data_IF_648606679968
#
_entry.id   IF_648606679968
#
_cell.length_a   1.000
_cell.length_b   1.000
_cell.length_c   1.000
_cell.angle_alpha   90.00
_cell.angle_beta   90.00
_cell.angle_gamma   90.00
#
_symmetry.space_group_name_H-M   'P 1'
#
loop_
_entity.id
_entity.type
_entity.pdbx_description
1 polymer ?
#
# COMPACT_ATOMS: atom_id res chain seq x y z
N UNK A 1 9.96 3.78 35.57
CA UNK A 1 8.29 3.11 35.44
C UNK A 1 8.32 2.15 34.30
N UNK A 2 7.37 0.53 34.69
CA UNK A 2 7.67 -0.04 33.80
C UNK A 2 6.13 -0.40 32.73
N UNK A 3 6.97 -0.24 31.70
CA UNK A 3 5.38 -0.23 30.34
C UNK A 3 5.46 -1.36 30.07
N UNK A 4 4.31 -1.80 29.40
CA UNK A 4 4.12 -2.69 28.53
C UNK A 4 4.82 -2.70 27.03
N UNK A 5 5.18 -3.77 26.51
CA UNK A 5 6.34 -3.61 25.04
C UNK A 5 5.72 -4.88 24.30
N UNK A 6 5.70 -4.44 23.19
CA UNK A 6 5.33 -6.35 22.34
C UNK A 6 6.97 -5.98 21.48
N UNK A 7 7.50 -6.96 21.92
CA UNK A 7 8.89 -7.55 21.82
C UNK A 7 8.70 -8.27 20.59
N UNK A 8 9.25 -7.49 19.14
CA UNK A 8 9.47 -7.99 18.05
C UNK A 8 10.24 -8.76 17.03
N UNK A 9 10.34 -9.65 16.11
CA UNK A 9 11.28 -10.21 15.43
C UNK A 9 11.02 -9.54 14.01
N UNK A 10 11.86 -9.06 13.13
CA UNK A 10 12.03 -8.80 11.54
C UNK A 10 13.17 -9.55 10.74
N UNK A 11 12.66 -10.73 10.50
CA UNK A 11 13.68 -11.46 9.59
C UNK A 11 13.53 -10.36 8.16
N UNK A 12 14.67 -10.23 7.53
CA UNK A 12 15.22 -9.76 6.17
C UNK A 12 16.52 -10.55 5.62
N UNK A 13 16.68 -10.39 4.64
CA UNK A 13 17.61 -10.98 3.73
C UNK A 13 19.26 -11.38 4.11
N UNK A 14 19.31 -10.48 5.31
CA UNK A 14 21.06 -10.71 6.00
C UNK A 14 20.73 -11.07 7.18
N UNK A 15 19.22 -11.27 8.00
CA UNK A 15 19.16 -11.67 9.57
C UNK A 15 17.66 -11.69 9.82
N UNK A 16 17.81 -11.10 11.23
CA UNK A 16 16.52 -10.71 12.12
C UNK A 16 17.27 -9.47 12.58
N UNK A 17 16.47 -8.51 12.57
CA UNK A 17 16.43 -7.24 14.12
C UNK A 17 15.31 -7.12 14.61
N UNK A 18 15.74 -7.00 16.06
CA UNK A 18 14.78 -7.47 17.45
C UNK A 18 14.46 -6.01 17.38
N UNK A 19 13.32 -5.68 18.08
CA UNK A 19 12.58 -4.65 18.38
C UNK A 19 11.73 -4.40 19.57
N UNK A 20 11.54 -3.74 20.49
CA UNK A 20 10.47 -3.30 21.02
C UNK A 20 9.59 -2.36 20.67
N UNK A 21 8.42 -2.21 20.33
CA UNK A 21 7.03 -0.54 20.69
C UNK A 21 6.93 -1.23 21.74
N UNK A 22 6.36 -0.16 22.27
CA UNK A 22 5.96 0.49 23.80
C UNK A 22 3.89 0.17 23.29
N UNK A 23 3.65 -0.69 24.51
CA UNK A 23 2.08 -1.10 24.31
C UNK A 23 0.77 -0.71 24.32
N UNK A 24 1.14 0.70 24.77
CA UNK A 24 -0.16 1.93 24.87
C UNK A 24 0.14 2.65 23.62
N UNK A 25 1.10 2.36 22.93
CA UNK A 25 0.81 2.80 21.62
C UNK A 25 0.21 2.08 20.25
N UNK A 26 0.22 0.97 20.51
CA UNK A 26 -0.37 -0.39 19.89
C UNK A 26 -2.25 -0.40 20.09
N UNK A 27 -3.10 -0.16 19.28
CA UNK A 27 -4.53 -0.14 19.46
C UNK A 27 -4.34 -1.42 18.84
N UNK A 28 -3.95 -2.07 18.08
CA UNK A 28 -4.22 -3.88 17.80
C UNK A 28 -2.83 -4.24 16.89
N UNK A 29 -3.50 -5.54 16.67
CA UNK A 29 -2.35 -6.10 15.69
C UNK A 29 -3.71 -6.83 14.47
N UNK A 30 -2.68 -6.65 13.61
CA UNK A 30 -3.37 -7.50 12.14
C UNK A 30 -2.51 -8.61 11.79
N UNK A 31 -2.82 -9.28 10.85
CA UNK A 31 -2.20 -10.14 9.89
C UNK A 31 -2.75 -10.35 8.40
N UNK A 32 -3.63 -9.41 8.19
CA UNK A 32 -3.55 -9.06 6.94
C UNK A 32 -3.28 -7.97 6.55
N UNK A 33 -2.73 -7.48 4.85
CA UNK A 33 -2.35 -6.88 4.23
C UNK A 33 -2.20 -7.01 3.07
N UNK A 34 -2.36 -5.96 2.05
CA UNK A 34 -2.20 -5.27 0.84
C UNK A 34 -0.84 -4.54 0.29
N UNK A 35 -0.02 -5.58 -0.62
CA UNK A 35 0.98 -5.16 -1.47
C UNK A 35 1.15 -3.37 -1.79
N UNK A 36 1.73 -2.42 -1.37
CA UNK A 36 1.54 -1.55 -1.95
C UNK A 36 2.75 -1.29 -3.31
N UNK A 37 2.63 -0.31 -4.77
CA UNK A 37 3.56 -0.62 -5.73
C UNK A 37 5.15 0.17 -4.98
N UNK A 38 6.41 -0.20 -5.31
CA UNK A 38 7.07 -0.22 -4.90
C UNK A 38 7.78 1.35 -4.58
N UNK A 39 6.75 2.14 -5.66
CA UNK A 39 7.13 3.71 -6.22
C UNK A 39 6.71 4.39 -4.73
N UNK A 40 5.57 4.06 -4.15
CA UNK A 40 4.89 4.66 -2.88
C UNK A 40 6.05 4.62 -1.56
N UNK A 41 7.25 3.84 -1.17
CA UNK A 41 8.00 4.27 -0.29
C UNK A 41 7.35 4.05 0.85
N UNK A 42 6.12 3.15 0.62
CA UNK A 42 5.75 2.02 1.37
C UNK A 42 5.39 0.91 1.51
N UNK A 43 5.41 -0.35 2.62
CA UNK A 43 5.79 -2.06 1.80
C UNK A 43 4.27 -2.25 1.71
N UNK A 44 2.76 -1.39 1.84
CA UNK A 44 1.86 -1.55 1.53
C UNK A 44 0.35 -1.00 2.83
N UNK A 45 -0.58 -1.49 3.25
CA UNK A 45 -1.62 -1.47 3.75
C UNK A 45 -2.16 -2.69 4.66
N UNK A 46 -2.05 -2.39 5.78
CA UNK A 46 -2.49 -3.69 6.79
C UNK A 46 -3.88 -3.04 7.43
N UNK A 47 -5.00 -4.23 7.60
CA UNK A 47 -6.09 -3.63 7.66
C UNK A 47 -6.30 -4.36 9.32
N UNK A 48 -7.03 -2.89 10.12
CA UNK A 48 -7.50 -3.07 11.00
C UNK A 48 -9.05 -1.93 11.85
N UNK A 49 -9.84 -3.32 12.19
CA UNK A 49 -11.12 -2.22 11.97
C UNK A 49 -11.69 -1.91 10.77
N UNK A 50 -11.61 -2.10 9.83
CA UNK A 50 -11.96 -1.81 8.61
C UNK A 50 -11.20 -0.09 8.27
N UNK A 51 -10.20 -0.64 8.53
CA UNK A 51 -8.87 0.75 8.53
C UNK A 51 -7.89 0.23 7.65
N UNK A 52 -7.08 0.56 6.82
CA UNK A 52 -6.38 0.81 5.63
C UNK A 52 -4.84 1.82 6.93
N UNK A 53 -4.01 1.14 7.26
CA UNK A 53 -2.80 1.69 8.13
C UNK A 53 -1.89 2.03 6.68
N UNK A 54 -1.14 2.76 6.38
CA UNK A 54 0.65 2.28 5.55
C UNK A 54 1.28 1.52 6.71
N UNK A 55 1.95 0.16 5.92
CA UNK A 55 2.68 -0.58 6.41
C UNK A 55 4.41 0.80 6.44
N UNK A 56 4.60 0.61 7.76
CA UNK A 56 6.07 0.61 7.29
C UNK A 56 6.85 -0.15 8.19
N UNK A 57 8.11 0.11 8.48
CA UNK A 57 9.31 -0.96 9.11
C UNK A 57 10.97 0.05 8.99
N UNK A 58 10.97 -0.93 10.45
CA UNK A 58 12.37 -0.54 10.42
C UNK A 58 13.80 -0.08 9.36
N UNK A 59 14.59 0.85 9.65
CA UNK A 59 14.97 1.62 8.36
C UNK A 59 15.81 0.56 7.14
N UNK A 60 16.72 0.83 6.14
CA UNK A 60 17.52 -0.16 5.77
C UNK A 60 17.47 -1.53 5.08
N UNK A 61 16.32 -2.22 5.77
CA UNK A 61 16.40 -3.93 5.35
C UNK A 61 16.11 -3.78 4.40
N UNK A 62 17.00 -4.80 3.81
CA UNK A 62 17.15 -5.66 2.20
C UNK A 62 16.08 -7.03 2.43
N UNK A 63 14.50 -6.55 1.68
CA UNK A 63 13.80 -7.58 1.39
C UNK A 63 13.32 -8.20 2.64
N UNK A 64 12.58 -7.31 3.55
CA UNK A 64 12.04 -7.11 4.83
C UNK A 64 10.59 -8.83 4.25
N UNK A 65 10.59 -9.31 5.51
CA UNK A 65 9.71 -10.52 5.43
C UNK A 65 8.44 -9.75 6.54
N UNK A 66 7.30 -9.55 6.05
CA UNK A 66 6.32 -9.21 7.22
C UNK A 66 5.12 -10.10 7.30
N UNK A 67 4.50 -10.92 8.63
CA UNK A 67 3.41 -11.33 8.92
C UNK A 67 2.61 -10.90 9.49
N UNK A 68 3.17 -10.02 10.70
CA UNK A 68 2.34 -9.21 11.28
C UNK A 68 2.55 -8.02 11.59
N UNK A 69 1.25 -7.20 11.72
CA UNK A 69 1.45 -5.63 11.84
C UNK A 69 0.88 -5.27 13.12
N UNK A 70 1.87 -4.13 13.25
CA UNK A 70 1.48 -3.87 14.97
C UNK A 70 0.79 -2.39 14.46
N UNK A 71 -0.48 -2.35 14.60
CA UNK A 71 -1.51 -0.79 14.77
C UNK A 71 -1.31 0.27 15.32
N UNK A 72 -0.52 1.24 15.03
CA UNK A 72 -0.39 2.23 15.65
C UNK A 72 -1.38 3.56 15.36
N UNK A 73 -1.38 4.46 15.94
CA UNK A 73 -2.07 5.93 15.78
C UNK A 73 -2.27 6.61 14.05
N UNK A 74 -1.08 6.52 13.65
CA UNK A 74 -0.65 6.30 12.12
C UNK A 74 -0.72 5.83 10.85
N UNK A 75 -0.06 4.73 11.46
CA UNK A 75 0.59 3.60 10.39
C UNK A 75 0.54 2.33 10.97
N UNK A 76 1.10 1.37 10.41
CA UNK A 76 0.89 -0.29 10.76
C UNK A 76 2.36 -0.49 10.50
N UNK A 77 3.45 -1.18 11.58
CA UNK A 77 4.56 -1.52 11.65
C UNK A 77 4.63 -2.79 11.42
N UNK A 78 5.39 -3.36 10.37
CA UNK A 78 5.27 -4.28 9.95
C UNK A 78 6.41 -5.32 10.68
N UNK A 79 6.05 -6.15 10.91
CA UNK A 79 7.26 -7.43 11.69
C UNK A 79 6.55 -9.12 11.21
N UNK A 80 7.65 -9.96 11.58
CA UNK A 80 7.90 -10.86 10.70
C UNK A 80 7.44 -11.83 12.46
N UNK A 81 7.45 -11.59 12.98
CA UNK A 81 7.03 -12.25 14.11
C UNK A 81 6.73 -11.29 15.78
N UNK A 82 5.95 -11.71 16.46
CA UNK A 82 5.76 -11.24 17.66
C UNK A 82 6.08 -12.17 18.50
N UNK A 83 6.89 -11.96 19.26
CA UNK A 83 7.88 -12.58 20.54
C UNK A 83 7.09 -13.00 21.52
N UNK A 84 6.59 -11.94 22.56
CA UNK A 84 5.88 -12.10 23.28
C UNK A 84 5.50 -10.58 23.65
N UNK A 85 4.69 -10.32 24.65
CA UNK A 85 4.24 -9.42 25.84
C UNK A 85 4.83 -8.78 26.89
N UNK A 86 5.67 -7.97 26.97
CA UNK A 86 5.90 -8.01 28.57
C UNK A 86 6.25 -6.80 29.38
N UNK A 87 6.03 -6.68 30.67
CA UNK A 87 6.56 -5.09 31.30
C UNK A 87 7.81 -5.30 31.22
N UNK A 88 8.48 -4.01 31.29
CA UNK A 88 9.88 -3.99 31.32
C UNK A 88 9.92 -2.26 31.63
N UNK A 89 11.52 -1.96 32.41
CA UNK A 89 12.11 -0.47 31.96
C UNK A 89 13.15 -0.88 30.92
N UNK A 90 13.14 -0.06 30.04
CA UNK A 90 14.11 -0.33 29.44
C UNK A 90 15.35 0.60 29.44
N UNK A 91 16.62 -0.34 29.48
CA UNK A 91 17.90 0.47 29.96
C UNK A 91 18.00 1.81 28.58
N UNK A 92 18.24 2.67 28.88
CA UNK A 92 18.27 3.87 28.28
C UNK A 92 19.74 4.30 26.93
N UNK A 93 20.09 4.18 25.81
CA UNK A 93 20.83 3.98 25.50
C UNK A 93 21.88 4.71 25.87
N UNK A 94 22.79 4.19 26.31
CA UNK A 94 24.16 4.92 27.19
C UNK A 94 25.51 4.77 25.83
N UNK A 95 26.22 5.48 25.62
CA UNK A 95 27.86 5.22 24.87
C UNK A 95 28.19 3.40 25.51
N UNK A 96 27.80 3.53 26.67
CA UNK A 96 28.73 2.01 27.41
C UNK A 96 27.58 0.65 26.73
N UNK A 97 26.34 0.60 25.87
CA UNK A 97 25.51 -0.65 26.14
C UNK A 97 26.66 -1.45 25.47
N UNK A 98 26.30 -2.65 25.59
CA UNK A 98 26.73 -3.90 24.46
C UNK A 98 26.03 -3.57 23.49
N UNK A 99 26.18 -2.59 21.83
CA UNK A 99 25.45 -2.86 21.19
C UNK A 99 25.97 -3.81 20.02
N UNK A 100 25.70 -4.69 19.71
CA UNK A 100 26.13 -5.98 19.28
C UNK A 100 26.50 -5.21 18.05
N UNK A 101 27.97 -5.39 17.00
CA UNK A 101 28.94 -4.76 16.25
C UNK A 101 28.41 -5.23 15.06
N UNK A 102 27.01 -5.73 14.85
CA UNK A 102 26.90 -6.06 13.59
C UNK A 102 26.59 -4.30 12.88
N UNK A 103 26.49 -4.33 11.30
CA UNK A 103 26.82 -2.95 10.89
C UNK A 103 25.34 -2.79 10.49
N UNK A 104 23.98 -3.24 11.37
CA UNK A 104 22.78 -2.73 11.22
C UNK A 104 22.36 -1.52 11.49
N UNK A 105 23.72 -1.26 12.88
CA UNK A 105 23.14 -0.25 13.64
C UNK A 105 23.47 1.26 13.08
N UNK A 106 22.85 1.41 12.06
CA UNK A 106 23.09 3.08 11.35
C UNK A 106 22.96 3.94 11.81
N UNK A 107 22.09 4.09 12.43
CA UNK A 107 21.68 5.23 13.49
C UNK A 107 21.13 5.12 14.84
N UNK A 108 21.84 5.46 15.80
CA UNK A 108 21.53 5.56 17.56
C UNK A 108 19.83 6.03 17.44
N UNK A 109 19.97 7.23 16.81
CA UNK A 109 18.47 7.76 17.09
C UNK A 109 17.16 6.96 16.82
N UNK A 110 16.94 6.07 16.19
CA UNK A 110 16.06 4.69 15.37
C UNK A 110 15.56 4.17 16.97
N UNK A 111 16.35 4.49 17.75
CA UNK A 111 15.57 3.92 19.23
C UNK A 111 16.27 4.84 20.89
N UNK A 112 15.41 4.29 21.55
CA UNK A 112 15.28 4.87 22.61
C UNK A 112 16.06 4.07 24.26
N UNK A 113 15.73 2.95 24.02
CA UNK A 113 16.77 1.76 24.91
C UNK A 113 17.15 1.11 24.56
N UNK A 114 17.41 -0.22 24.88
CA UNK A 114 17.29 -1.58 25.44
C UNK A 114 16.49 -2.27 26.07
N UNK A 115 15.62 -3.55 25.79
CA UNK A 115 15.50 -4.20 26.57
C UNK A 115 15.87 -5.80 26.84
N UNK A 116 16.37 -6.13 27.80
CA UNK A 116 17.37 -7.52 27.92
C UNK A 116 16.27 -8.57 28.36
N UNK A 117 15.80 -9.47 27.59
CA UNK A 117 15.30 -10.97 27.82
C UNK A 117 15.90 -11.99 28.50
N UNK A 118 16.09 -12.37 29.61
CA UNK A 118 16.92 -13.75 30.12
C UNK A 118 15.79 -14.80 29.25
N UNK A 119 16.45 -15.99 28.37
CA UNK A 119 15.44 -17.39 27.91
C UNK A 119 16.06 -18.44 28.50
N UNK A 120 15.58 -19.31 28.63
CA UNK A 120 15.37 -20.44 29.42
C UNK A 120 16.72 -21.16 29.21
N UNK A 121 17.25 -21.16 28.16
CA UNK A 121 18.86 -21.40 28.64
C UNK A 121 19.74 -20.74 29.15
N UNK A 122 19.58 -19.86 29.42
CA UNK A 122 20.62 -18.67 30.12
C UNK A 122 21.23 -18.03 29.00
N UNK A 123 20.64 -17.49 27.93
CA UNK A 123 21.34 -16.70 27.18
C UNK A 123 20.64 -15.45 27.26
N UNK A 124 21.00 -14.05 27.31
CA UNK A 124 20.32 -12.69 27.23
C UNK A 124 19.88 -12.81 25.50
N UNK A 125 19.13 -12.31 25.17
CA UNK A 125 18.30 -11.58 24.11
C UNK A 125 18.32 -9.80 24.48
N UNK A 126 18.69 -9.71 23.59
CA UNK A 126 18.53 -7.48 23.41
C UNK A 126 17.75 -7.35 22.19
N UNK A 127 16.35 -6.75 22.63
CA UNK A 127 15.49 -6.09 21.77
C UNK A 127 15.18 -4.81 22.20
N UNK A 128 15.78 -3.80 20.84
CA UNK A 128 15.86 -2.43 20.86
C UNK A 128 14.86 -1.43 20.74
N UNK A 129 14.13 -1.18 21.56
CA UNK A 129 12.95 -0.13 21.79
C UNK A 129 12.65 1.05 21.07
N UNK A 130 12.25 1.09 19.50
CA UNK A 130 12.17 1.68 18.72
C UNK A 130 11.25 2.81 18.68
N UNK A 131 12.13 4.14 18.41
CA UNK A 131 11.98 5.21 18.37
C UNK A 131 10.70 5.63 17.34
N UNK A 132 9.30 5.31 17.70
CA UNK A 132 7.97 5.58 16.66
C UNK A 132 7.93 7.11 16.24
N UNK A 133 8.45 7.85 17.00
CA UNK A 133 8.80 9.56 16.76
C UNK A 133 9.17 9.65 15.62
N UNK A 134 10.56 9.14 15.38
CA UNK A 134 11.67 9.60 14.15
C UNK A 134 10.94 8.88 12.72
N UNK A 135 9.71 7.97 13.12
CA UNK A 135 9.23 7.78 11.48
C UNK A 135 8.41 8.77 10.99
N UNK A 136 9.01 8.72 9.51
CA UNK A 136 8.57 10.02 8.70
C UNK A 136 7.49 8.90 7.50
N UNK A 137 6.63 9.39 7.65
CA UNK A 137 5.41 8.88 6.29
C UNK A 137 5.58 9.66 5.38
N UNK A 138 5.31 9.02 4.20
CA UNK A 138 5.19 9.84 2.84
C UNK A 138 3.98 10.45 3.10
N UNK A 139 3.72 12.44 2.37
CA UNK A 139 2.61 12.66 3.02
C UNK A 139 1.74 12.75 1.96
N UNK A 140 1.52 11.24 0.97
CA UNK A 140 0.22 10.76 0.79
C UNK A 140 -0.34 9.52 1.37
N UNK A 141 1.15 9.41 2.57
CA UNK A 141 0.13 7.87 3.13
C UNK A 141 -0.70 8.53 4.31
N UNK A 142 -1.60 7.86 4.33
CA UNK A 142 -2.94 8.20 5.30
C UNK A 142 -3.66 7.04 5.42
N UNK A 143 -4.10 7.04 6.75
CA UNK A 143 -5.13 6.10 7.16
C UNK A 143 -6.56 6.21 6.53
N UNK A 144 -7.01 5.33 5.41
CA UNK A 144 -8.24 5.42 4.91
C UNK A 144 -9.37 4.19 5.39
N UNK A 145 -10.54 4.30 5.55
CA UNK A 145 -11.21 3.60 5.70
C UNK A 145 -11.83 2.61 5.02
N UNK A 146 -11.27 1.27 4.98
CA UNK A 146 -11.73 0.25 4.33
C UNK A 146 -13.19 0.23 4.19
N UNK A 147 -13.94 0.73 3.09
CA UNK A 147 -15.30 0.09 2.97
C UNK A 147 -15.73 -1.23 2.30
N UNK A 148 -16.01 -2.23 3.67
CA UNK A 148 -15.98 -3.46 3.15
C UNK A 148 -17.21 -3.60 2.66
N UNK A 149 -17.39 -4.04 1.18
CA UNK A 149 -18.62 -3.89 0.69
C UNK A 149 -19.75 -5.23 1.17
N UNK A 150 -19.91 -4.88 2.55
CA UNK A 150 -21.19 -6.02 2.74
C UNK A 150 -22.62 -5.23 3.18
N UNK A 151 -23.40 -4.86 2.28
CA UNK A 151 -25.21 -4.57 1.97
C UNK A 151 -24.87 -4.35 3.19
N UNK A 152 -25.14 -2.58 3.20
CA UNK A 152 -26.49 -1.54 3.66
C UNK A 152 -26.37 -0.90 2.62
N UNK A 153 -27.12 -1.08 1.97
CA UNK A 153 -27.95 -0.12 1.06
C UNK A 153 -28.10 1.48 1.58
N UNK A 154 -27.99 2.29 -0.02
CA UNK A 154 -28.80 3.41 0.13
C UNK A 154 -28.34 4.84 0.41
N UNK A 155 -27.09 4.94 1.19
CA UNK A 155 -26.33 6.13 1.63
C UNK A 155 -25.44 7.18 0.73
N UNK A 156 -24.38 6.18 0.07
CA UNK A 156 -23.52 6.71 -0.04
C UNK A 156 -23.02 6.78 -1.59
N UNK A 157 -24.05 6.40 -2.48
CA UNK A 157 -23.67 6.45 -4.03
C UNK A 157 -24.01 7.84 -4.28
N UNK A 158 -24.07 8.62 -3.85
CA UNK A 158 -24.08 10.41 -4.18
C UNK A 158 -23.04 10.99 -4.57
N UNK A 159 -21.83 10.36 -3.75
CA UNK A 159 -20.11 10.93 -3.75
C UNK A 159 -19.06 10.37 -4.79
N UNK A 160 -19.19 9.25 -5.48
CA UNK A 160 -18.65 8.72 -6.48
C UNK A 160 -18.70 8.32 -7.63
N UNK A 161 -20.29 9.02 -7.91
CA UNK A 161 -21.05 9.24 -9.35
C UNK A 161 -20.08 9.95 -10.06
N UNK A 162 -18.92 10.83 -10.10
CA UNK A 162 -18.75 12.02 -10.93
C UNK A 162 -17.12 11.56 -11.09
N UNK A 163 -16.53 10.44 -10.77
CA UNK A 163 -14.71 10.20 -10.59
C UNK A 163 -14.64 9.35 -12.46
N UNK A 164 -14.14 9.68 -12.98
CA UNK A 164 -13.38 9.22 -14.19
C UNK A 164 -11.72 9.21 -14.51
N UNK A 165 -11.62 7.69 -15.15
CA UNK A 165 -10.36 7.75 -15.73
C UNK A 165 -9.99 8.34 -16.71
N UNK A 166 -9.14 8.92 -17.49
CA UNK A 166 -8.65 10.03 -18.39
C UNK A 166 -7.64 8.63 -19.32
N UNK A 167 -8.07 7.85 -20.23
CA UNK A 167 -7.46 7.35 -21.38
C UNK A 167 -6.47 7.71 -22.34
N UNK A 168 -5.53 7.93 -22.64
CA UNK A 168 -4.92 8.08 -24.09
C UNK A 168 -5.00 9.45 -24.31
N UNK A 169 -5.31 10.51 -23.05
CA UNK A 169 -5.66 12.17 -23.35
C UNK A 169 -6.86 12.51 -24.01
N UNK A 170 -7.81 11.44 -24.46
CA UNK A 170 -8.90 11.38 -25.74
C UNK A 170 -10.09 10.75 -25.07
N UNK A 171 -9.95 9.86 -24.09
CA UNK A 171 -11.09 9.07 -23.76
C UNK A 171 -11.32 9.31 -21.90
N UNK A 172 -12.58 8.83 -21.74
CA UNK A 172 -12.89 8.61 -20.18
C UNK A 172 -13.83 7.75 -20.03
N UNK A 173 -13.23 7.56 -18.85
CA UNK A 173 -14.35 5.80 -18.13
C UNK A 173 -14.64 6.14 -17.07
N UNK A 174 -15.94 5.74 -16.52
CA UNK A 174 -16.60 6.42 -14.95
C UNK A 174 -15.76 4.73 -14.77
N UNK A 175 -15.20 5.67 -13.54
CA UNK A 175 -14.28 5.11 -12.18
C UNK A 175 -15.07 3.59 -11.69
N UNK A 176 -16.52 3.46 -11.60
CA UNK A 176 -16.92 2.24 -11.27
C UNK A 176 -16.98 1.64 -12.37
N UNK A 177 -16.73 1.64 -13.42
CA UNK A 177 -16.44 0.71 -14.84
C UNK A 177 -15.23 -0.15 -14.43
N UNK A 178 -14.26 0.29 -14.10
CA UNK A 178 -12.99 0.12 -14.11
C UNK A 178 -12.49 -0.98 -12.86
N UNK A 179 -12.30 -2.31 -13.14
CA UNK A 179 -11.85 -3.27 -12.46
C UNK A 179 -10.15 -3.00 -11.69
N UNK A 180 -9.42 -2.66 -12.66
CA UNK A 180 -8.03 -2.51 -12.46
C UNK A 180 -7.46 -1.67 -13.36
N UNK A 181 -6.06 -1.58 -12.81
CA UNK A 181 -5.19 -1.03 -14.10
C UNK A 181 -4.05 -1.78 -13.62
N UNK A 182 -3.50 -2.41 -14.96
CA UNK A 182 -2.79 -3.28 -15.19
C UNK A 182 -1.20 -2.48 -15.74
N UNK A 183 0.44 -2.74 -15.65
CA UNK A 183 1.19 -3.06 -16.47
C UNK A 183 0.97 -3.46 -17.93
N UNK A 184 1.46 -2.81 -19.09
CA UNK A 184 1.34 -3.61 -20.30
C UNK A 184 2.15 -4.29 -20.83
N UNK A 185 3.03 -5.05 -19.88
CA UNK A 185 3.99 -6.41 -20.01
C UNK A 185 3.37 -7.62 -19.86
N UNK A 186 1.83 -7.53 -19.11
CA UNK A 186 0.62 -8.67 -18.85
C UNK A 186 0.05 -8.94 -20.01
N UNK A 187 0.66 -8.33 -21.31
CA UNK A 187 -0.57 -8.35 -22.23
C UNK A 187 0.09 -9.68 -22.91
N UNK A 188 -0.57 -10.31 -23.23
CA UNK A 188 -0.39 -11.32 -23.90
C UNK A 188 -0.68 -11.59 -25.75
N UNK A 189 0.54 -10.84 -26.86
CA UNK A 189 0.38 -10.08 -28.21
C UNK A 189 -0.48 -11.28 -28.77
N UNK A 190 -1.61 -10.16 -29.22
CA UNK A 190 -2.20 -10.98 -29.91
C UNK A 190 -3.13 -9.95 -31.56
N UNK A 191 -2.51 -9.54 -32.11
CA UNK A 191 -2.40 -8.28 -32.82
C UNK A 191 -3.56 -8.68 -33.67
N UNK A 192 -4.11 -7.87 -33.86
CA UNK A 192 -5.57 -8.02 -35.40
C UNK A 192 -5.89 -6.08 -35.49
N UNK A 193 -6.33 -5.63 -36.63
CA UNK A 193 -6.83 -4.13 -36.79
C UNK A 193 -7.51 -3.40 -35.62
N UNK A 194 -8.24 -4.28 -34.82
CA UNK A 194 -8.51 -4.00 -33.75
C UNK A 194 -8.19 -3.88 -32.04
N UNK A 195 -7.39 -5.08 -31.72
CA UNK A 195 -6.90 -5.80 -30.96
C UNK A 195 -5.33 -5.58 -30.66
N UNK A 196 -4.99 -5.24 -29.47
CA UNK A 196 -3.66 -5.69 -29.50
C UNK A 196 -2.93 -6.63 -28.73
N UNK A 197 -3.96 -7.51 -27.90
CA UNK A 197 -3.83 -8.87 -27.31
C UNK A 197 -4.61 -9.15 -26.64
N UNK A 198 -4.45 -10.20 -25.23
CA UNK A 198 -5.41 -9.87 -24.45
C UNK A 198 -4.64 -10.24 -23.35
N UNK A 199 -5.51 -10.59 -21.94
CA UNK A 199 -4.80 -10.41 -20.20
C UNK A 199 -5.45 -11.35 -20.33
N UNK A 200 -5.10 -12.30 -19.35
CA UNK A 200 -5.71 -13.39 -18.21
C UNK A 200 -6.22 -12.29 -16.72
N UNK A 201 -7.02 -12.05 -16.31
CA UNK A 201 -7.40 -11.32 -15.32
C UNK A 201 -8.87 -12.32 -15.23
N UNK A 202 -8.99 -13.06 -14.19
CA UNK A 202 -10.18 -13.95 -14.05
C UNK A 202 -10.54 -15.05 -14.95
N UNK A 203 -10.84 -13.44 -16.07
CA UNK A 203 -11.32 -14.64 -17.90
C UNK A 203 -10.27 -14.21 -18.26
N UNK A 204 -10.35 -14.24 -19.90
CA UNK A 204 -9.41 -13.66 -21.22
C UNK A 204 -10.08 -12.75 -21.31
N UNK A 205 -9.83 -11.29 -21.65
CA UNK A 205 -10.58 -10.31 -21.79
C UNK A 205 -9.09 -9.29 -23.38
N UNK A 206 -9.81 -9.33 -24.07
CA UNK A 206 -8.95 -8.27 -24.87
C UNK A 206 -8.80 -7.62 -24.58
N UNK A 207 -7.72 -7.09 -25.29
CA UNK A 207 -7.27 -5.66 -25.24
C UNK A 207 -6.73 -4.58 -26.37
N UNK A 208 -6.95 -3.53 -26.41
CA UNK A 208 -7.01 -2.31 -27.17
C UNK A 208 -6.09 -1.12 -27.31
N UNK A 209 -5.74 -1.24 -28.15
CA UNK A 209 -4.51 0.21 -27.99
C UNK A 209 -5.27 1.40 -28.12
N UNK A 210 -5.05 2.82 -27.01
CA UNK A 210 -5.89 3.65 -26.99
C UNK A 210 -5.02 5.33 -27.99
N UNK A 211 -3.67 4.42 -27.62
CA UNK A 211 -2.51 5.27 -28.03
C UNK A 211 -2.29 5.16 -29.33
N UNK A 212 -2.18 6.48 -30.74
CA UNK A 212 -2.09 6.20 -31.55
C UNK A 212 -0.11 5.76 -31.81
N UNK A 213 0.23 5.30 -32.43
CA UNK A 213 1.48 4.54 -33.14
C UNK A 213 2.15 4.73 -32.26
N UNK A 214 2.34 4.14 -30.72
CA UNK A 214 2.83 3.58 -30.18
C UNK A 214 1.97 2.80 -29.24
N UNK A 215 2.53 1.97 -28.34
CA UNK A 215 2.34 0.84 -27.34
C UNK A 215 2.20 1.33 -26.48
N UNK A 216 1.18 1.44 -25.69
CA UNK A 216 1.18 1.89 -24.30
C UNK A 216 1.57 1.18 -23.07
N UNK A 217 1.88 2.19 -22.13
CA UNK A 217 2.60 1.63 -20.33
C UNK A 217 1.64 0.66 -19.41
N UNK A 218 0.27 0.73 -19.61
CA UNK A 218 -0.53 0.34 -18.63
C UNK A 218 -1.88 0.09 -19.77
N UNK A 219 -2.72 -0.86 -18.67
CA UNK A 219 -3.95 -1.45 -19.18
C UNK A 219 -5.05 -1.34 -18.22
N UNK A 220 -6.06 -0.16 -18.55
CA UNK A 220 -7.33 -0.28 -17.69
C UNK A 220 -7.60 -1.22 -18.03
N UNK A 221 -8.23 -1.92 -16.77
CA UNK A 221 -9.45 -3.36 -17.53
C UNK A 221 -10.45 -2.94 -16.84
N UNK A 222 -11.62 -3.10 -18.09
CA UNK A 222 -13.08 -3.19 -17.56
C UNK A 222 -13.72 -4.39 -17.46
N UNK A 223 -15.13 -4.58 -17.32
CA UNK A 223 -15.51 -5.99 -17.17
C UNK A 223 -14.94 -6.63 -18.69
N UNK A 224 -15.60 -6.19 -19.46
CA UNK A 224 -15.61 -6.73 -21.20
C UNK A 224 -13.91 -6.40 -21.81
N UNK A 225 -13.16 -5.28 -21.71
CA UNK A 225 -12.14 -4.74 -22.74
C UNK A 225 -11.13 -4.18 -21.79
N UNK A 226 -9.85 -4.12 -21.87
CA UNK A 226 -8.80 -3.64 -21.56
C UNK A 226 -8.49 -2.46 -22.42
N UNK A 227 -7.93 -1.53 -22.02
CA UNK A 227 -7.55 -0.13 -22.83
C UNK A 227 -5.98 0.36 -22.30
N UNK A 228 -5.22 -0.62 -23.14
CA UNK A 228 -4.06 -0.06 -23.26
C UNK A 228 -3.48 1.28 -23.25
N UNK A 229 -2.92 2.09 -22.83
CA UNK A 229 -2.09 3.68 -23.04
C UNK A 229 -1.30 4.02 -22.09
N UNK A 230 -0.67 4.68 -22.42
CA UNK A 230 0.91 5.66 -21.88
C UNK A 230 0.57 6.16 -20.68
N UNK A 231 -0.71 7.18 -20.71
CA UNK A 231 -1.57 7.94 -19.66
C UNK A 231 -2.26 7.34 -18.96
N UNK A 232 -2.93 7.35 -17.66
CA UNK A 232 -3.85 7.17 -16.85
C UNK A 232 -3.83 7.96 -16.08
N UNK A 233 -4.50 8.89 -15.58
CA UNK A 233 -5.34 10.17 -15.46
C UNK A 233 -6.27 10.16 -14.36
N UNK A 234 -6.83 10.19 -12.80
CA UNK A 234 -8.13 10.65 -12.70
C UNK A 234 -8.73 11.51 -12.66
N UNK A 235 -9.89 12.29 -13.21
CA UNK A 235 -10.46 13.33 -12.47
C UNK A 235 -12.17 13.48 -12.61
N UNK A 236 -12.36 14.43 -12.24
CA UNK A 236 -13.76 14.56 -11.95
C UNK A 236 -14.33 15.97 -12.90
N UNK A 237 -15.69 15.67 -13.42
CA UNK A 237 -16.05 16.76 -14.64
C UNK A 237 -17.52 16.61 -14.75
N UNK A 238 -18.05 17.48 -15.85
CA UNK A 238 -19.45 18.05 -16.32
C UNK A 238 -19.45 16.82 -17.63
N UNK A 239 -20.56 15.94 -16.91
CA UNK A 239 -21.21 15.15 -18.12
C UNK A 239 -21.96 16.34 -19.62
N UNK A 240 -21.44 16.65 -20.93
CA UNK A 240 -22.37 16.88 -21.80
C UNK A 240 -22.62 15.94 -22.02
N UNK A 241 -23.70 16.23 -23.41
CA UNK A 241 -24.31 14.90 -23.95
C UNK A 241 -24.58 15.18 -24.92
N UNK A 242 -23.92 14.96 -26.57
CA UNK A 242 -24.62 15.30 -27.16
C UNK A 242 -25.96 15.10 -28.18
N UNK A 243 -27.28 15.60 -28.01
CA UNK A 243 -28.56 14.39 -28.39
C UNK A 243 -28.19 14.09 -29.57
N UNK A 244 -27.48 14.95 -30.97
CA UNK A 244 -27.61 14.05 -31.97
C UNK A 244 -26.95 12.47 -32.42
N UNK A 245 -26.21 12.59 -31.26
CA UNK A 245 -25.14 11.31 -32.02
C UNK A 245 -25.17 10.34 -30.62
N UNK A 246 -26.00 10.85 -29.46
CA UNK A 246 -26.30 9.93 -28.25
C UNK A 246 -24.19 9.63 -27.57
N UNK A 247 -23.58 10.56 -27.71
CA UNK A 247 -22.76 10.79 -27.40
C UNK A 247 -22.28 11.35 -26.10
N UNK A 248 -21.53 10.93 -25.20
CA UNK A 248 -21.32 11.66 -23.92
C UNK A 248 -19.88 11.91 -23.67
N UNK A 249 -19.47 13.42 -23.43
CA UNK A 249 -18.14 13.76 -22.88
C UNK A 249 -17.98 14.55 -21.75
N UNK A 250 -16.51 14.16 -20.84
CA UNK A 250 -16.35 14.71 -19.85
C UNK A 250 -15.68 16.28 -20.11
N UNK A 251 -16.24 17.16 -19.95
CA UNK A 251 -15.52 18.69 -19.45
C UNK A 251 -14.72 18.89 -17.89
N UNK A 252 -13.30 18.83 -18.27
CA UNK A 252 -12.77 18.96 -16.84
C UNK A 252 -12.17 20.23 -17.28
N UNK A 253 -11.27 20.91 -16.22
CA UNK A 253 -10.25 22.04 -16.44
C UNK A 253 -9.00 21.81 -17.46
N UNK A 254 -8.95 20.28 -17.44
CA UNK A 254 -7.94 19.91 -18.11
C UNK A 254 -8.12 19.92 -19.99
N UNK A 255 -9.29 19.89 -20.23
CA UNK A 255 -10.03 19.38 -21.29
C UNK A 255 -11.14 18.56 -21.58
N UNK A 256 -11.53 18.47 -22.84
CA UNK A 256 -12.87 17.32 -23.19
C UNK A 256 -12.70 15.96 -23.22
N UNK A 257 -13.03 15.20 -22.67
CA UNK A 257 -12.78 14.00 -23.17
C UNK A 257 -13.90 13.21 -23.72
N UNK A 258 -14.01 11.83 -24.61
CA UNK A 258 -15.12 11.36 -25.37
C UNK A 258 -15.07 10.20 -24.07
N UNK A 259 -16.69 10.22 -23.46
CA UNK A 259 -16.90 9.11 -22.86
C UNK A 259 -16.95 7.62 -23.69
N UNK A 260 -16.43 6.50 -23.16
CA UNK A 260 -16.37 5.05 -23.63
C UNK A 260 -17.38 4.76 -22.49
N UNK A 261 -18.14 3.66 -22.51
CA UNK A 261 -19.17 2.48 -22.00
C UNK A 261 -18.44 1.11 -22.22
#
# INVERSE_FOLDING_TARGET
>A
MEYEYYLCEISHKNGAVRIAIQGDLVLGVSDIAFPAPEEIGVFGFALHDGYLYPVVTHSNLQEPVFKYYLILKEFAFGVTRIVQKTQAVPIPLSPDIPTDKSEDFKRLTEYTGVIVLETDNGKQELFYVYNTFYISLPKTARIVKQEIAETKSERHFGELRKKYIVIGNKFALPLENVLTILSADIVTPFKTEQWDGFIDYERTIPVRNMDEGRAGKFVVVTQSVGYRTSKVGITEGKVLTKETADEKYLETPDGIFKIIE
#
